data_IF_625191017178
#
_entry.id   IF_625191017178
#
_cell.length_a   1.000
_cell.length_b   1.000
_cell.length_c   1.000
_cell.angle_alpha   90.00
_cell.angle_beta   90.00
_cell.angle_gamma   90.00
#
_symmetry.space_group_name_H-M   'P 1'
#
loop_
_entity.id
_entity.type
_entity.pdbx_description
1 polymer ?
#
# COMPACT_ATOMS: atom_id res chain seq x y z
N UNK A 1 3.00 -17.83 -0.62
CA UNK A 1 3.65 -17.23 0.76
C UNK A 1 2.35 -16.64 1.30
N UNK A 2 2.60 -16.33 3.06
CA UNK A 2 1.75 -15.17 3.85
C UNK A 2 2.08 -14.40 4.63
N UNK A 3 1.50 -13.77 4.56
CA UNK A 3 1.53 -12.26 5.68
C UNK A 3 0.50 -12.00 6.80
N UNK A 4 1.03 -11.80 8.01
CA UNK A 4 0.09 -11.15 9.37
C UNK A 4 -0.26 -9.93 8.74
N UNK A 5 -1.31 -9.06 8.72
CA UNK A 5 -1.42 -7.98 8.77
C UNK A 5 -2.15 -7.23 10.01
N UNK A 6 -3.29 -8.53 10.75
CA UNK A 6 -3.85 -7.72 11.90
C UNK A 6 -3.26 -6.71 12.61
N UNK A 7 -2.17 -6.79 13.10
CA UNK A 7 -0.75 -6.15 14.03
C UNK A 7 -0.76 -4.70 12.93
N UNK A 8 -0.36 -4.55 11.68
CA UNK A 8 -0.41 -3.87 11.02
C UNK A 8 -1.56 -2.44 10.77
N UNK A 9 -2.66 -3.35 10.75
CA UNK A 9 -3.77 -2.55 10.52
C UNK A 9 -4.02 -2.03 11.98
N UNK A 10 -3.64 -2.26 13.35
CA UNK A 10 -3.95 -1.84 14.52
C UNK A 10 -3.17 -0.50 14.59
N UNK A 11 -1.66 -1.03 14.27
CA UNK A 11 -0.62 0.31 14.28
C UNK A 11 -1.45 1.40 12.96
N UNK A 12 -1.49 0.99 11.99
CA UNK A 12 -2.51 2.23 11.19
C UNK A 12 -3.82 2.70 11.04
N UNK A 13 -4.31 2.15 12.35
CA UNK A 13 -5.48 2.62 12.55
C UNK A 13 -5.32 3.96 13.63
N UNK A 14 -4.34 3.56 14.93
CA UNK A 14 -3.58 4.21 15.54
C UNK A 14 -3.49 5.86 15.00
N UNK A 15 -2.77 5.61 13.73
CA UNK A 15 -2.07 6.73 12.73
C UNK A 15 -3.29 7.34 12.29
N UNK A 16 -3.92 6.78 11.28
CA UNK A 16 -5.03 7.02 10.97
C UNK A 16 -6.10 8.06 11.79
N UNK A 17 -6.33 7.64 13.00
CA UNK A 17 -7.51 8.24 14.36
C UNK A 17 -6.08 9.75 14.45
N UNK A 18 -5.02 9.60 14.85
CA UNK A 18 -4.43 10.64 15.17
C UNK A 18 -4.62 12.08 13.70
N UNK A 19 -4.48 11.79 12.73
CA UNK A 19 -4.70 12.45 11.68
C UNK A 19 -6.15 12.64 11.77
N UNK A 20 -6.96 11.93 11.55
CA UNK A 20 -8.40 12.53 11.36
C UNK A 20 -8.68 13.40 12.89
N UNK A 21 -8.55 13.47 14.10
CA UNK A 21 -8.76 14.08 14.93
C UNK A 21 -7.89 15.56 14.40
N UNK A 22 -6.60 15.58 14.44
CA UNK A 22 -5.71 16.76 13.95
C UNK A 22 -5.90 17.46 12.50
N UNK A 23 -7.03 16.71 11.39
CA UNK A 23 -7.87 17.64 10.64
C UNK A 23 -9.13 17.57 10.45
N UNK A 24 -9.70 17.53 12.03
CA UNK A 24 -10.81 17.46 11.91
C UNK A 24 -12.15 17.19 11.29
N UNK A 25 -11.36 15.97 10.57
CA UNK A 25 -12.09 15.35 9.48
C UNK A 25 -12.46 13.14 9.75
N UNK A 26 -13.23 12.52 9.44
CA UNK A 26 -13.46 11.26 9.30
C UNK A 26 -12.77 10.45 8.72
N UNK A 27 -12.73 9.09 9.03
CA UNK A 27 -12.61 8.35 7.81
C UNK A 27 -13.36 7.66 6.55
N UNK A 28 -14.73 7.94 7.11
CA UNK A 28 -15.76 8.18 6.03
C UNK A 28 -15.35 9.47 5.11
N UNK A 29 -15.35 10.50 5.74
CA UNK A 29 -15.09 11.76 4.57
C UNK A 29 -14.21 11.98 3.65
N UNK A 30 -12.69 10.75 4.30
CA UNK A 30 -11.74 11.02 3.47
C UNK A 30 -11.08 9.82 2.73
N UNK A 31 -12.21 8.98 2.46
CA UNK A 31 -12.46 7.36 1.73
C UNK A 31 -11.65 7.82 0.15
N UNK A 32 -12.33 8.48 -0.31
CA UNK A 32 -12.25 8.79 -1.72
C UNK A 32 -10.40 9.76 -2.01
N UNK A 33 -10.21 10.68 -1.34
CA UNK A 33 -8.88 11.42 -1.48
C UNK A 33 -7.65 9.63 -0.82
N UNK A 34 -8.08 9.39 0.02
CA UNK A 34 -7.06 7.90 0.39
C UNK A 34 -7.08 6.88 -0.91
N UNK A 35 -8.26 6.85 -1.56
CA UNK A 35 -7.69 6.10 -2.42
C UNK A 35 -7.31 6.45 -3.82
N UNK A 36 -7.92 7.67 -3.94
CA UNK A 36 -6.66 8.74 -5.07
C UNK A 36 -5.58 8.71 -4.47
N UNK A 37 -4.87 8.73 -3.34
CA UNK A 37 -4.03 8.97 -2.94
C UNK A 37 -2.81 7.25 -3.20
N UNK A 38 -3.48 6.19 -2.68
CA UNK A 38 -3.70 5.01 -3.20
C UNK A 38 -2.99 4.82 -4.85
N UNK A 39 -3.88 4.98 -5.50
CA UNK A 39 -3.36 5.22 -7.00
C UNK A 39 -2.25 5.92 -7.22
N UNK A 40 -2.31 7.32 -6.75
CA UNK A 40 -0.84 8.15 -7.08
C UNK A 40 0.70 7.74 -6.48
N UNK A 41 0.76 6.69 -5.14
CA UNK A 41 1.31 5.98 -4.41
C UNK A 41 1.96 4.77 -5.24
N UNK A 42 0.82 4.12 -6.17
CA UNK A 42 0.94 3.10 -6.80
C UNK A 42 1.96 3.30 -8.11
N UNK A 43 1.57 4.47 -8.49
CA UNK A 43 2.12 5.44 -9.60
C UNK A 43 3.48 5.73 -9.75
N UNK A 44 3.71 6.61 -8.11
CA UNK A 44 5.45 6.38 -7.58
C UNK A 44 6.00 5.51 -7.29
N UNK A 45 5.57 4.46 -6.89
CA UNK A 45 6.12 3.06 -7.05
C UNK A 45 6.69 2.48 -8.48
N UNK A 46 5.96 2.76 -9.16
CA UNK A 46 5.67 1.97 -10.60
C UNK A 46 7.06 3.41 -11.35
N UNK A 47 6.79 4.29 -10.81
CA UNK A 47 7.75 5.41 -11.57
C UNK A 47 9.20 5.06 -11.02
N UNK A 48 9.37 4.62 -9.69
CA UNK A 48 10.61 4.66 -9.28
C UNK A 48 11.15 3.19 -9.79
N UNK A 49 10.32 1.96 -10.18
CA UNK A 49 11.09 1.12 -10.80
C UNK A 49 11.27 1.13 -12.47
N UNK A 50 10.78 1.96 -12.66
CA UNK A 50 10.76 2.44 -14.43
C UNK A 50 10.51 1.63 -15.35
N UNK A 51 9.76 0.22 -14.74
CA UNK A 51 9.70 -0.75 -15.90
C UNK A 51 8.80 -0.62 -17.05
N UNK A 52 8.16 0.41 -16.89
CA UNK A 52 7.30 1.16 -18.04
C UNK A 52 7.88 1.85 -19.22
N UNK A 53 8.96 2.35 -18.82
CA UNK A 53 10.25 3.25 -19.56
C UNK A 53 10.58 3.11 -20.07
N UNK A 54 10.46 2.43 -21.28
CA UNK A 54 10.94 1.85 -22.68
C UNK A 54 11.48 2.58 -23.73
N UNK A 55 11.27 4.05 -23.06
CA UNK A 55 12.16 5.15 -23.66
C UNK A 55 13.18 5.61 -23.01
N UNK A 56 13.43 4.92 -22.29
CA UNK A 56 14.72 5.82 -21.63
C UNK A 56 15.48 4.46 -20.95
N UNK A 57 17.04 4.87 -20.69
CA UNK A 57 18.57 4.24 -20.22
C UNK A 57 18.74 4.00 -19.21
N UNK A 58 18.11 5.21 -18.27
CA UNK A 58 17.85 4.94 -16.85
C UNK A 58 17.62 4.06 -15.97
N UNK A 59 18.54 3.07 -15.61
CA UNK A 59 18.03 1.84 -14.78
C UNK A 59 16.53 2.05 -13.04
N UNK A 60 16.12 1.46 -12.68
CA UNK A 60 15.56 1.84 -11.66
C UNK A 60 16.23 2.46 -10.55
N UNK A 61 15.57 3.20 -9.65
CA UNK A 61 16.07 3.86 -8.15
C UNK A 61 16.77 2.69 -7.63
N UNK A 62 17.17 3.13 -6.22
CA UNK A 62 17.87 2.37 -5.13
C UNK A 62 16.94 1.44 -4.40
N UNK A 63 16.98 0.14 -4.02
CA UNK A 63 16.20 -0.64 -3.64
C UNK A 63 15.41 0.19 -2.17
N UNK A 64 16.08 1.24 -1.39
CA UNK A 64 15.75 1.47 -0.52
C UNK A 64 14.34 2.58 -0.74
N UNK A 65 14.22 3.03 -1.84
CA UNK A 65 13.52 4.29 -2.18
C UNK A 65 12.38 3.41 -2.61
N UNK A 66 12.45 2.44 -3.53
CA UNK A 66 11.41 1.73 -4.43
C UNK A 66 10.56 0.91 -2.96
N UNK A 67 11.54 0.84 -1.74
CA UNK A 67 10.90 0.07 -1.05
C UNK A 67 10.03 0.62 0.18
N UNK A 68 10.34 2.23 0.16
CA UNK A 68 9.73 3.13 1.09
C UNK A 68 8.65 3.60 0.12
N UNK A 69 8.52 3.90 -1.23
CA UNK A 69 7.55 4.23 -1.90
C UNK A 69 6.54 2.79 -1.76
N UNK A 70 6.52 1.62 -1.78
CA UNK A 70 5.84 0.48 -1.44
C UNK A 70 4.99 0.42 -0.18
N UNK A 71 6.13 1.22 0.92
CA UNK A 71 5.33 1.54 2.28
C UNK A 71 4.59 2.19 1.92
N UNK A 72 4.12 3.36 1.45
CA UNK A 72 3.10 4.34 1.12
C UNK A 72 1.83 3.21 0.80
N UNK A 73 2.00 2.61 -0.90
CA UNK A 73 0.83 1.71 -1.11
C UNK A 73 0.49 1.17 -0.32
N UNK A 74 1.53 0.41 0.73
CA UNK A 74 0.73 -0.49 1.80
C UNK A 74 -0.09 0.04 3.05
N UNK A 75 0.37 1.65 3.47
CA UNK A 75 -0.20 2.39 4.48
C UNK A 75 -1.28 3.01 3.87
N UNK A 76 -1.94 3.18 2.64
CA UNK A 76 -3.38 3.39 2.40
C UNK A 76 -3.76 2.14 2.18
N UNK A 77 -3.46 0.64 1.88
CA UNK A 77 -4.14 -0.27 1.62
C UNK A 77 -4.61 -0.96 2.86
N UNK A 78 -3.25 -0.50 3.55
CA UNK A 78 -4.13 -1.01 5.17
C UNK A 78 -5.02 0.13 5.71
N UNK A 79 -5.07 1.11 5.31
CA UNK A 79 -6.32 2.13 6.07
C UNK A 79 -7.62 2.17 5.34
N UNK A 80 -7.62 1.13 3.80
CA UNK A 80 -8.74 1.24 3.62
C UNK A 80 -9.48 -0.24 3.82
N UNK A 81 -9.04 -1.20 4.46
CA UNK A 81 -9.34 -2.39 4.64
C UNK A 81 -9.58 -1.89 6.02
N UNK A 82 -9.21 -1.12 7.13
CA UNK A 82 -9.99 -0.77 8.43
C UNK A 82 -11.67 -0.50 8.37
N UNK A 83 -11.85 0.39 7.06
CA UNK A 83 -12.60 1.02 6.69
C UNK A 83 -14.49 0.13 6.36
N UNK A 84 -13.79 -1.78 6.05
CA UNK A 84 -14.56 -2.25 5.85
C UNK A 84 -14.85 -3.07 7.05
N UNK A 85 -14.17 -3.02 8.20
CA UNK A 85 -13.78 -3.74 8.93
C UNK A 85 -13.33 -5.59 8.73
N UNK A 86 -12.18 -5.63 8.14
CA UNK A 86 -11.82 -6.58 7.14
C UNK A 86 -10.94 -6.94 8.31
N UNK A 87 -11.35 -8.73 8.54
CA UNK A 87 -11.25 -9.16 9.72
C UNK A 87 -9.97 -10.71 9.72
N UNK A 88 -9.67 -10.63 8.47
CA UNK A 88 -8.60 -12.15 8.41
C UNK A 88 -7.32 -11.38 8.74
N UNK A 89 -6.20 -12.26 9.46
CA UNK A 89 -5.57 -12.35 10.03
C UNK A 89 -4.51 -12.52 9.41
N UNK A 90 -4.55 -13.03 7.91
CA UNK A 90 -3.46 -13.37 7.42
C UNK A 90 -3.79 -13.40 6.03
N UNK A 91 -3.09 -12.50 5.11
CA UNK A 91 -3.20 -12.80 3.46
C UNK A 91 -2.19 -14.09 3.17
N UNK A 92 -2.81 -14.37 1.98
CA UNK A 92 -2.23 -15.38 1.27
C UNK A 92 -2.02 -15.09 0.03
N UNK A 93 -0.91 -15.59 -0.59
CA UNK A 93 -0.16 -14.61 -1.86
C UNK A 93 1.02 -15.60 -2.85
N UNK A 94 1.28 -16.04 -3.98
CA UNK A 94 1.78 -16.75 -4.86
C UNK A 94 2.66 -15.85 -5.25
N UNK A 95 3.88 -16.44 -5.93
CA UNK A 95 4.99 -16.07 -6.70
C UNK A 95 3.70 -15.73 -8.29
N UNK A 96 4.17 -14.19 -8.62
CA UNK A 96 3.60 -13.47 -9.66
C UNK A 96 4.23 -14.04 -10.71
N UNK A 97 3.86 -14.94 -12.13
CA UNK A 97 4.11 -15.13 -13.61
C UNK A 97 3.97 -13.29 -14.34
N UNK A 98 3.37 -12.75 -13.67
CA UNK A 98 3.29 -11.99 -14.75
C UNK A 98 5.04 -10.53 -14.49
N UNK A 99 4.81 -9.62 -15.81
CA UNK A 99 5.74 -8.94 -15.85
C UNK A 99 5.81 -7.85 -15.12
N UNK A 100 6.05 -7.20 -14.43
CA UNK A 100 6.26 -5.51 -13.13
C UNK A 100 5.00 -4.82 -13.94
N UNK A 101 5.22 -4.72 -15.10
CA UNK A 101 4.16 -3.62 -16.09
C UNK A 101 2.57 -4.30 -16.30
N UNK A 102 2.31 -5.87 -16.36
CA UNK A 102 1.19 -6.13 -15.53
C UNK A 102 0.93 -6.28 -14.68
N UNK A 103 1.41 -6.55 -13.52
CA UNK A 103 1.61 -6.40 -12.37
C UNK A 103 1.45 -5.45 -11.75
N UNK A 104 1.46 -4.24 -12.11
CA UNK A 104 1.31 -2.76 -12.21
C UNK A 104 -0.26 -2.16 -12.36
N UNK A 105 -0.60 -2.87 -13.93
CA UNK A 105 -1.46 -2.20 -14.18
C UNK A 105 -2.85 -3.67 -13.45
N UNK A 106 -2.54 -4.52 -13.05
CA UNK A 106 -3.50 -5.12 -12.27
C UNK A 106 -3.58 -4.38 -10.77
N UNK A 107 -2.96 -3.72 -10.08
CA UNK A 107 -2.88 -3.28 -9.02
C UNK A 107 -3.44 -2.09 -9.10
N UNK A 108 -3.67 -1.70 -10.42
CA UNK A 108 -4.99 -0.19 -10.88
C UNK A 108 -5.84 -0.58 -10.88
N UNK A 109 -6.05 -1.89 -11.51
CA UNK A 109 -7.06 -2.69 -11.95
C UNK A 109 -8.38 -2.88 -10.46
N UNK A 110 -7.58 -3.28 -9.45
CA UNK A 110 -7.77 -4.25 -8.46
C UNK A 110 -8.12 -2.88 -7.44
N UNK A 111 -7.64 -1.72 -7.00
CA UNK A 111 -8.08 -0.52 -6.65
C UNK A 111 -9.04 0.24 -7.39
N UNK A 112 -9.50 0.28 -8.51
CA UNK A 112 -10.56 0.62 -9.21
C UNK A 112 -11.79 -0.34 -8.57
N UNK A 113 -11.70 -1.95 -9.13
CA UNK A 113 -12.62 -2.96 -8.46
C UNK A 113 -13.24 -2.66 -7.07
N UNK A 114 -12.34 -2.53 -6.31
CA UNK A 114 -12.54 -2.26 -4.66
C UNK A 114 -13.11 -1.14 -4.42
N UNK A 115 -13.16 0.19 -5.28
CA UNK A 115 -13.37 1.18 -5.02
C UNK A 115 -15.14 1.56 -5.71
N UNK A 116 -14.89 0.43 -6.39
CA UNK A 116 -16.88 0.22 -7.40
C UNK A 116 -17.10 -0.83 -6.57
N UNK A 117 -16.85 -1.68 -6.06
CA UNK A 117 -17.18 -3.05 -5.26
C UNK A 117 -17.05 -3.14 -4.18
N UNK A 118 -16.82 -2.17 -3.21
CA UNK A 118 -16.15 -2.46 -1.95
C UNK A 118 -17.27 -3.40 -1.13
N UNK A 119 -15.98 -5.06 -0.82
CA UNK A 119 -16.09 -5.61 -0.20
C UNK A 119 -14.78 -6.70 0.61
N UNK A 120 -15.20 -7.28 1.27
CA UNK A 120 -13.99 -8.45 1.73
C UNK A 120 -13.49 -8.80 0.93
N UNK A 121 -14.00 -9.54 -0.28
CA UNK A 121 -13.80 -10.16 -1.35
C UNK A 121 -12.59 -9.55 -1.87
N UNK A 122 -12.97 -8.37 -2.23
CA UNK A 122 -12.43 -6.97 -3.36
C UNK A 122 -11.25 -6.33 -2.79
N UNK A 123 -11.27 -6.86 -1.58
CA UNK A 123 -9.96 -6.35 -0.87
C UNK A 123 -9.13 -7.10 -0.32
N UNK A 124 -9.79 -8.83 -0.24
CA UNK A 124 -8.84 -9.65 -0.46
C UNK A 124 -8.08 -9.60 -1.30
N UNK A 125 -8.51 -9.87 -3.24
CA UNK A 125 -7.89 -9.88 -3.73
C UNK A 125 -6.42 -7.99 -4.73
N UNK A 126 -7.25 -7.24 -3.80
CA UNK A 126 -6.23 -6.26 -3.57
C UNK A 126 -4.95 -6.09 -3.01
N UNK A 127 -5.36 -6.74 -1.85
CA UNK A 127 -4.26 -6.97 -0.63
C UNK A 127 -3.02 -8.10 -1.09
N UNK A 128 -3.93 -9.50 -1.27
CA UNK A 128 -2.90 -10.36 -2.72
C UNK A 128 -2.25 -10.07 -3.59
N UNK A 129 -2.78 -9.15 -4.31
CA UNK A 129 -2.16 -8.14 -5.30
C UNK A 129 -1.28 -7.34 -5.04
N UNK A 130 -1.04 -6.46 -3.79
CA UNK A 130 0.16 -5.56 -3.50
C UNK A 130 1.07 -6.32 -2.97
N UNK A 131 1.01 -8.12 -2.06
CA UNK A 131 2.16 -8.61 -1.30
C UNK A 131 2.76 -9.72 -2.75
N UNK A 132 2.25 -9.77 -3.71
CA UNK A 132 2.73 -10.55 -5.21
C UNK A 132 3.69 -9.23 -5.85
N UNK A 133 3.04 -8.20 -6.32
CA UNK A 133 3.85 -7.04 -6.03
C UNK A 133 5.16 -6.82 -5.10
N UNK A 134 4.77 -7.03 -4.02
CA UNK A 134 6.08 -6.58 -3.07
C UNK A 134 7.22 -7.86 -2.73
N UNK A 135 6.50 -9.19 -3.43
CA UNK A 135 7.61 -9.98 -3.64
C UNK A 135 8.81 -9.90 -5.17
N UNK A 136 7.54 -9.70 -6.45
CA UNK A 136 8.46 -9.38 -7.19
C UNK A 136 9.38 -8.34 -7.12
N UNK A 137 9.19 -7.33 -6.46
CA UNK A 137 10.22 -6.03 -5.98
C UNK A 137 11.82 -6.78 -5.40
N UNK A 138 11.38 -8.04 -4.56
CA UNK A 138 12.70 -8.93 -3.83
C UNK A 138 12.47 -8.06 -2.55
N UNK A 139 11.00 -7.87 -1.76
CA UNK A 139 11.23 -8.18 -0.48
C UNK A 139 9.93 -9.38 -0.05
N UNK A 140 10.98 -9.84 1.44
CA UNK A 140 10.49 -10.61 1.86
C UNK A 140 9.46 -9.95 3.39
N UNK A 141 8.78 -10.92 4.10
CA UNK A 141 7.84 -10.27 5.17
C UNK A 141 8.42 -9.40 6.11
N UNK A 142 9.56 -9.80 6.60
CA UNK A 142 10.69 -9.15 7.25
C UNK A 142 11.07 -7.65 7.01
N UNK A 143 11.19 -7.63 5.89
CA UNK A 143 11.56 -5.70 4.62
C UNK A 143 10.11 -5.49 4.81
N UNK A 144 9.01 -6.27 4.46
CA UNK A 144 7.41 -5.47 4.05
C UNK A 144 7.80 -4.56 5.26
N UNK A 145 7.68 -5.65 6.81
CA UNK A 145 7.46 -4.90 8.16
C UNK A 145 8.35 -3.50 8.69
N UNK A 146 9.37 -4.22 8.29
CA UNK A 146 10.32 -3.24 9.07
C UNK A 146 10.11 -1.79 8.35
N UNK A 147 10.15 -1.63 6.60
CA UNK A 147 10.04 -0.44 5.62
C UNK A 147 8.77 0.00 6.31
N UNK A 148 7.47 -0.39 6.62
CA UNK A 148 5.99 -0.24 7.14
C UNK A 148 6.44 0.71 8.11
N UNK A 149 6.61 0.03 9.66
CA UNK A 149 7.48 0.97 10.61
C UNK A 149 8.21 1.70 10.49
N UNK A 150 9.25 2.21 10.19
CA UNK A 150 10.28 3.14 10.06
C UNK A 150 9.25 4.18 9.25
N UNK A 151 8.54 3.69 8.29
CA UNK A 151 7.73 5.05 7.09
C UNK A 151 6.21 5.24 8.33
N UNK A 152 5.57 4.66 9.49
CA UNK A 152 4.76 5.02 9.83
C UNK A 152 5.72 5.59 11.38
N UNK A 153 6.42 5.46 11.75
CA UNK A 153 7.31 6.56 12.95
C UNK A 153 7.25 8.11 11.89
N UNK A 154 7.99 7.99 10.81
CA UNK A 154 7.70 8.67 10.05
C UNK A 154 6.52 10.03 9.82
N UNK A 155 5.67 9.10 9.37
CA UNK A 155 4.27 9.85 9.56
C UNK A 155 3.25 10.17 11.10
N UNK A 156 4.08 9.69 11.71
CA UNK A 156 4.00 10.55 13.71
C UNK A 156 4.31 11.73 13.83
N UNK A 157 5.88 11.33 13.28
CA UNK A 157 6.73 12.76 13.41
C UNK A 157 6.43 13.99 12.58
N UNK A 158 5.42 13.29 11.83
CA UNK A 158 5.12 14.48 10.54
C UNK A 158 3.67 15.58 11.26
N UNK A 159 3.24 14.22 11.83
CA UNK A 159 2.32 14.77 12.47
C UNK A 159 2.51 15.84 13.50
N UNK A 160 3.78 15.63 14.34
CA UNK A 160 4.25 16.13 15.36
C UNK A 160 4.73 17.29 15.45
N UNK A 161 5.45 17.86 14.11
CA UNK A 161 5.46 19.15 13.26
C UNK A 161 4.40 19.99 12.44
N UNK A 162 3.30 19.68 12.39
CA UNK A 162 2.56 20.23 11.59
C UNK A 162 2.73 20.38 10.30
N UNK A 163 3.14 18.87 9.85
CA UNK A 163 3.26 18.92 8.14
C UNK A 163 1.53 18.68 7.69
#
# INVERSE_FOLDING_TARGET
>A
MKIKISDLQKIQNELDSRIFEKHNTTRQETRNDRILALLVEAGELANETRCFKYWSVKTASDKSLIFEEFSDVLHFSLSLGIDIDFDEDIIEYDESELSLNEQFMLLFERIHHFQKFTSKDSYADLMQTVFELAHSLGMDESMIREMYLMKNEKNHQRQDNNY
#
